data_IF_865618366482
#
_entry.id   IF_865618366482
#
_cell.length_a   1.000
_cell.length_b   1.000
_cell.length_c   1.000
_cell.angle_alpha   90.00
_cell.angle_beta   90.00
_cell.angle_gamma   90.00
#
_symmetry.space_group_name_H-M   'P 1'
#
loop_
_entity.id
_entity.type
_entity.pdbx_description
1 polymer ?
#
# COMPACT_ATOMS: atom_id res chain seq x y z
N UNK A 1 6.63 9.22 6.49
CA UNK A 1 6.33 7.85 7.22
C UNK A 1 5.35 6.87 6.16
N UNK A 2 4.99 6.07 6.26
CA UNK A 2 3.52 5.19 5.09
C UNK A 2 2.44 5.03 6.30
N UNK A 3 2.48 5.46 7.82
CA UNK A 3 1.55 5.17 8.75
C UNK A 3 0.87 7.21 8.49
N UNK A 4 1.99 8.01 7.88
CA UNK A 4 1.65 9.56 7.70
C UNK A 4 0.59 9.39 6.54
N UNK A 5 0.37 8.57 5.35
CA UNK A 5 -0.08 8.57 4.52
C UNK A 5 -1.59 7.68 5.07
N UNK A 6 -2.35 8.67 3.45
CA UNK A 6 -3.78 8.16 4.32
C UNK A 6 -4.21 6.09 2.97
N UNK A 7 -5.18 5.99 3.04
CA UNK A 7 -5.64 4.70 2.60
C UNK A 7 -5.30 4.80 0.69
N UNK A 8 -5.69 6.03 0.35
CA UNK A 8 -6.25 6.43 -1.01
C UNK A 8 -4.30 6.98 -1.25
N UNK A 9 -3.60 7.27 -0.60
CA UNK A 9 -2.27 7.39 -0.99
C UNK A 9 -1.17 6.20 -0.95
N UNK A 10 -1.48 5.11 -0.48
CA UNK A 10 -1.32 4.00 0.05
C UNK A 10 -1.13 3.05 -1.24
N UNK A 11 -2.88 3.42 -1.50
CA UNK A 11 -3.72 2.51 -2.89
C UNK A 11 -2.89 2.55 -4.12
N UNK A 12 -2.35 4.11 -4.33
CA UNK A 12 -1.79 4.80 -5.41
C UNK A 12 0.26 4.22 -5.36
N UNK A 13 0.71 3.99 -4.63
CA UNK A 13 1.78 3.65 -4.56
C UNK A 13 1.84 2.13 -4.88
N UNK A 14 0.50 1.64 -4.20
CA UNK A 14 0.91 -0.04 -4.19
C UNK A 14 0.20 -0.56 -5.61
N UNK A 15 -0.17 0.44 -6.68
CA UNK A 15 -0.77 0.77 -7.99
C UNK A 15 0.74 0.42 -8.76
N UNK A 16 1.95 1.44 -8.50
CA UNK A 16 3.05 1.58 -8.98
C UNK A 16 3.74 0.44 -8.93
N UNK A 17 3.71 0.11 -7.58
CA UNK A 17 4.98 -1.13 -7.55
C UNK A 17 4.59 -2.19 -7.92
N UNK A 18 2.86 -2.31 -8.37
CA UNK A 18 2.46 -3.42 -9.17
C UNK A 18 2.13 -4.56 -8.05
N UNK A 19 1.47 -4.29 -7.25
CA UNK A 19 1.02 -5.14 -5.93
C UNK A 19 -0.17 -5.27 -6.62
N UNK A 20 -0.66 -6.49 -6.35
CA UNK A 20 -2.13 -6.97 -6.67
C UNK A 20 -3.46 -7.58 -5.69
N UNK A 21 -3.89 -7.53 -5.83
CA UNK A 21 -5.04 -7.46 -4.52
C UNK A 21 -5.04 -6.31 -3.40
N UNK A 22 -5.01 -5.24 -3.91
CA UNK A 22 -4.36 -3.77 -3.08
C UNK A 22 -5.72 -3.56 -2.58
N UNK A 23 -6.67 -3.72 -3.75
CA UNK A 23 -7.86 -3.16 -3.23
C UNK A 23 -8.89 -3.99 -2.19
N UNK A 24 -8.10 -4.98 -1.99
CA UNK A 24 -8.76 -5.99 -0.61
C UNK A 24 -8.41 -5.66 0.93
N UNK A 25 -6.89 -4.53 0.80
CA UNK A 25 -6.24 -4.52 1.60
C UNK A 25 -6.58 -3.70 2.43
N UNK A 26 -6.40 -3.22 3.98
CA UNK A 26 -6.62 -2.03 4.71
C UNK A 26 -5.60 -1.43 4.68
N UNK A 27 -5.32 -0.67 5.50
CA UNK A 27 -4.33 0.28 5.55
C UNK A 27 -2.72 -0.25 6.10
N UNK A 28 -3.02 -1.24 7.01
CA UNK A 28 -2.17 -1.93 7.80
C UNK A 28 -0.98 -2.83 6.56
N UNK A 29 -2.30 -3.49 5.94
CA UNK A 29 -2.02 -4.30 4.80
C UNK A 29 -1.17 -3.68 3.37
N UNK A 30 -1.65 -2.72 3.47
CA UNK A 30 -0.92 -1.82 2.05
C UNK A 30 0.45 -1.66 2.86
N UNK A 31 0.31 -1.15 3.82
CA UNK A 31 2.07 -0.42 4.66
C UNK A 31 3.01 -1.62 4.35
N UNK A 32 2.04 -2.96 4.84
CA UNK A 32 3.07 -3.87 4.90
C UNK A 32 3.65 -4.93 3.44
N UNK A 33 2.41 -4.34 2.45
CA UNK A 33 3.31 -5.04 1.65
C UNK A 33 4.08 -4.13 0.80
N UNK A 34 3.69 -3.02 1.01
CA UNK A 34 4.73 -1.66 0.59
C UNK A 34 6.29 -1.94 0.49
N UNK A 35 6.39 -2.03 2.22
CA UNK A 35 7.48 -1.77 2.57
C UNK A 35 8.21 -3.72 2.41
N UNK A 36 7.68 -4.36 2.30
CA UNK A 36 8.35 -5.35 2.04
C UNK A 36 8.11 -5.80 0.54
N UNK A 37 8.02 -5.02 -0.26
CA UNK A 37 8.22 -4.70 -1.88
C UNK A 37 9.49 -4.51 -2.46
N UNK A 38 10.36 -3.97 -1.48
CA UNK A 38 11.76 -3.49 -1.99
C UNK A 38 12.47 -4.24 -2.86
#
# INVERSE_FOLDING_TARGET
TLDARSKADLLKEAREIGIEGRSKMDKAALIKAIRSHK
#
